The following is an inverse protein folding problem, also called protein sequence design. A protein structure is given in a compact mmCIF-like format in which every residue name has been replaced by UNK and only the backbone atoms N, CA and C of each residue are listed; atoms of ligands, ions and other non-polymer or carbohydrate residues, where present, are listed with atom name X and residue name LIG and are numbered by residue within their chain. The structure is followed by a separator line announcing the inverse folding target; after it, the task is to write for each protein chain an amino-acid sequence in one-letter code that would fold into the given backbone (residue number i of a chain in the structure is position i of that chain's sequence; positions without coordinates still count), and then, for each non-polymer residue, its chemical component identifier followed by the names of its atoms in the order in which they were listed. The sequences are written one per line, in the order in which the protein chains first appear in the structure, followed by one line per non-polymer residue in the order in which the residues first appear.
data_IF_361750240367
#
_entry.id   IF_361750240367
#
_cell.length_a   1.000
_cell.length_b   1.000
_cell.length_c   1.000
_cell.angle_alpha   90.00
_cell.angle_beta   90.00
_cell.angle_gamma   90.00
#
_symmetry.space_group_name_H-M   'P 1'
#
loop_
_entity.id
_entity.type
_entity.pdbx_description
1 polymer ?
#
# COMPACT_ATOMS: atom_id res chain seq x y z
N UNK A 1 14.62 -15.17 -0.68
CA UNK A 1 13.66 -14.53 -0.74
C UNK A 1 12.21 -15.38 -1.04
N UNK A 2 11.16 -15.52 -0.58
CA UNK A 2 9.91 -15.91 -1.22
C UNK A 2 9.29 -14.86 -0.82
N UNK A 3 8.61 -14.82 -2.26
CA UNK A 3 7.51 -13.92 -2.78
C UNK A 3 5.96 -14.30 -2.82
N UNK A 4 4.86 -13.65 -1.92
CA UNK A 4 3.45 -13.99 -2.05
C UNK A 4 3.24 -12.59 -2.55
N UNK A 5 2.13 -13.19 -3.36
CA UNK A 5 0.95 -12.18 -3.76
C UNK A 5 -0.40 -12.70 -3.26
N UNK A 6 -0.84 -11.53 -2.15
CA UNK A 6 -2.73 -11.69 -1.10
C UNK A 6 -3.01 -11.37 -2.41
N UNK A 7 -4.32 -11.97 -2.83
CA UNK A 7 -5.21 -10.85 -3.23
C UNK A 7 -6.61 -10.73 -2.09
N UNK A 8 -7.18 -9.50 -2.12
CA UNK A 8 -8.25 -9.44 -1.12
C UNK A 8 -9.47 -8.69 -1.67
N UNK A 9 -10.57 -9.39 -1.62
CA UNK A 9 -12.20 -8.89 -2.34
C UNK A 9 -12.55 -8.13 -0.74
N UNK A 10 -13.20 -7.10 -0.24
CA UNK A 10 -14.06 -6.15 0.48
C UNK A 10 -15.16 -6.78 0.02
N UNK A 11 -15.91 -7.13 1.69
CA UNK A 11 -17.14 -7.46 1.36
C UNK A 11 -17.84 -6.01 2.10
N UNK A 12 -17.24 -5.55 2.62
CA UNK A 12 -18.18 -3.62 2.97
C UNK A 12 -17.48 -2.78 2.14
N UNK A 13 -18.16 -1.64 2.12
CA UNK A 13 -17.56 -0.13 1.93
C UNK A 13 -16.17 -0.24 3.11
N UNK A 14 -14.96 0.82 2.25
CA UNK A 14 -14.05 1.23 3.28
C UNK A 14 -13.56 2.34 3.59
N UNK A 15 -13.07 2.88 4.54
CA UNK A 15 -12.81 4.18 4.62
C UNK A 15 -11.46 4.30 5.14
N UNK A 16 -10.68 4.62 3.68
CA UNK A 16 -8.93 4.91 4.12
C UNK A 16 -8.64 5.97 4.30
N UNK A 17 -8.23 6.60 5.65
CA UNK A 17 -8.57 8.18 5.52
C UNK A 17 -7.37 8.53 4.95
N UNK A 18 -7.14 9.55 4.06
CA UNK A 18 -5.60 10.00 4.17
C UNK A 18 -5.39 10.91 5.10
N UNK A 19 -4.21 10.55 5.31
CA UNK A 19 -3.21 10.90 6.99
C UNK A 19 -3.33 12.38 7.34
N UNK A 20 -3.43 13.25 6.76
CA UNK A 20 -3.28 14.65 6.38
C UNK A 20 -4.38 15.68 6.98
N UNK A 21 -5.28 15.70 6.51
CA UNK A 21 -6.55 16.77 5.83
C UNK A 21 -7.55 16.82 6.99
N UNK A 22 -7.80 17.70 7.54
CA UNK A 22 -9.62 18.41 8.43
C UNK A 22 -10.28 17.05 7.60
N UNK A 23 -9.98 17.06 6.01
CA UNK A 23 -11.56 16.19 5.07
C UNK A 23 -11.35 14.64 5.33
N UNK A 24 -9.82 14.65 6.46
CA UNK A 24 -9.74 12.81 5.37
C UNK A 24 -11.00 12.21 6.22
N UNK A 25 -11.82 12.58 7.40
CA UNK A 25 -13.54 12.20 7.60
C UNK A 25 -13.77 12.16 6.44
N UNK A 26 -13.95 12.93 5.60
CA UNK A 26 -14.74 13.31 4.44
C UNK A 26 -14.84 13.00 2.95
N UNK A 27 -13.65 11.98 3.06
CA UNK A 27 -12.90 11.64 1.56
C UNK A 27 -12.10 10.19 1.96
N UNK A 28 -12.42 9.18 0.97
CA UNK A 28 -11.73 7.37 1.16
C UNK A 28 -10.69 7.74 0.31
N UNK A 29 -9.30 7.41 -0.20
CA UNK A 29 -8.70 6.43 -0.45
C UNK A 29 -8.97 5.09 -1.07
N UNK A 30 -8.52 5.18 -2.10
CA UNK A 30 -8.81 3.60 -2.82
C UNK A 30 -8.33 2.61 -2.76
N UNK A 31 -6.85 2.80 -2.09
CA UNK A 31 -5.62 2.04 -1.71
C UNK A 31 -5.18 1.77 -0.17
N UNK A 32 -4.53 1.03 0.10
CA UNK A 32 -3.99 1.33 1.85
C UNK A 32 -2.66 1.19 1.31
N UNK A 33 -1.65 1.43 2.37
CA UNK A 33 0.10 1.63 3.03
C UNK A 33 0.32 0.70 3.60
N UNK A 34 1.13 0.17 3.29
CA UNK A 34 1.79 -0.77 4.26
C UNK A 34 1.91 -0.41 5.64
N UNK A 35 2.45 0.30 6.14
CA UNK A 35 2.36 1.09 7.45
C UNK A 35 0.96 0.99 8.52
N UNK A 36 0.07 0.88 6.83
CA UNK A 36 -1.11 0.79 8.08
C UNK A 36 -1.57 -0.55 7.88
N UNK A 37 -1.37 -1.47 6.99
CA UNK A 37 -1.60 -2.80 6.53
C UNK A 37 -0.64 -3.10 7.71
N UNK A 38 0.46 -3.13 8.14
CA UNK A 38 1.49 -3.48 9.18
C UNK A 38 1.09 -3.35 11.05
N UNK A 39 0.53 -1.65 10.98
CA UNK A 39 -0.16 -1.32 12.20
C UNK A 39 -1.81 -2.88 12.52
N UNK A 40 -2.29 -2.41 11.46
CA UNK A 40 -3.87 -3.51 11.28
C UNK A 40 -3.62 -5.31 11.98
N UNK A 41 -2.40 -5.80 11.15
CA UNK A 41 -1.53 -7.13 11.59
C UNK A 41 -0.83 -7.09 13.16
N UNK A 42 -0.39 -6.41 13.46
CA UNK A 42 0.01 -5.91 15.15
C UNK A 42 -0.72 -5.74 15.66
N UNK A 43 -1.99 -5.39 15.74
CA UNK A 43 -3.32 -5.17 16.64
C UNK A 43 -4.08 -6.77 16.48
N UNK A 44 -3.99 -7.15 15.55
CA UNK A 44 -4.62 -8.90 15.06
C UNK A 44 -3.61 -9.71 15.74
N UNK A 45 -2.12 -9.65 16.05
CA UNK A 45 -1.66 -10.85 16.55
C UNK A 45 -1.49 -10.15 17.56
N UNK A 46 -1.89 -9.00 18.24
CA UNK A 46 -1.64 -9.08 19.79
C UNK A 46 -3.10 -9.37 20.20
N UNK A 47 -4.12 -9.57 19.62
CA UNK A 47 -5.18 -10.21 20.44
C UNK A 47 -5.48 -11.43 20.06
N UNK A 48 -4.76 -11.82 18.77
CA UNK A 48 -5.38 -13.30 18.90
C UNK A 48 -4.19 -14.33 19.70
N UNK A 49 -2.84 -13.65 19.38
CA UNK A 49 -1.87 -14.85 19.77
C UNK A 49 -0.60 -13.76 20.94
N UNK A 50 -0.75 -12.92 21.70
CA UNK A 50 -0.72 -11.88 22.91
C UNK A 50 1.01 -11.23 22.36
N UNK A 51 1.49 -10.72 23.75
CA UNK A 51 2.76 -9.73 23.46
C UNK A 51 3.39 -10.56 22.36
N UNK A 52 3.76 -12.11 23.22
CA UNK A 52 5.10 -12.36 22.44
C UNK A 52 5.43 -12.39 20.96
N UNK A 53 3.84 -13.22 20.10
CA UNK A 53 3.91 -13.21 18.98
C UNK A 53 3.93 -11.70 18.27
N UNK A 54 2.96 -11.00 18.81
CA UNK A 54 3.69 -9.46 18.30
C UNK A 54 4.89 -8.73 18.51
N UNK A 55 5.71 -9.20 19.58
CA UNK A 55 7.60 -9.01 19.55
C UNK A 55 8.40 -9.73 18.60
N UNK A 56 7.64 -10.53 18.42
CA UNK A 56 8.25 -11.52 17.13
C UNK A 56 8.14 -11.18 15.73
N UNK A 57 6.82 -10.73 15.49
CA UNK A 57 5.99 -10.06 14.21
C UNK A 57 7.16 -9.22 13.90
N UNK A 58 7.61 -7.57 15.00
CA UNK A 58 8.29 -6.89 14.80
C UNK A 58 9.89 -7.24 14.96
N UNK A 59 10.46 -8.41 15.36
CA UNK A 59 11.66 -8.52 15.14
C UNK A 59 11.74 -9.27 14.07
N UNK A 60 10.65 -9.82 13.11
CA UNK A 60 10.92 -10.79 12.07
C UNK A 60 11.23 -9.03 10.69
N UNK A 61 10.09 -8.44 11.26
CA UNK A 61 10.28 -6.98 10.24
C UNK A 61 11.82 -6.85 10.09
N UNK A 62 11.89 -6.16 11.76
CA UNK A 62 13.47 -5.36 12.06
C UNK A 62 14.84 -6.37 11.05
N UNK A 63 14.80 -7.70 11.04
CA UNK A 63 15.55 -8.64 9.98
C UNK A 63 15.45 -8.79 8.87
N UNK A 64 14.27 -8.16 8.18
CA UNK A 64 14.22 -7.61 6.78
C UNK A 64 13.92 -9.25 6.46
N UNK A 65 13.06 -9.77 7.56
CA UNK A 65 12.43 -11.40 6.94
C UNK A 65 11.03 -11.52 6.82
N UNK A 66 10.35 -10.47 6.86
CA UNK A 66 8.86 -9.98 6.79
C UNK A 66 8.61 -9.03 5.88
N UNK A 67 8.10 -8.80 4.84
CA UNK A 67 8.21 -7.48 3.63
C UNK A 67 7.07 -7.47 3.28
N UNK A 68 6.07 -5.94 3.18
CA UNK A 68 4.92 -5.83 2.77
C UNK A 68 5.10 -4.69 1.44
N UNK A 69 4.56 -4.75 0.23
CA UNK A 69 4.16 -4.09 -0.53
C UNK A 69 3.16 -3.26 0.32
N UNK A 70 2.80 -1.81 -0.37
CA UNK A 70 1.54 -1.17 -0.39
C UNK A 70 0.75 -2.21 -0.94
N UNK A 71 -1.04 -2.16 -0.56
CA UNK A 71 -2.02 -2.39 -1.08
C UNK A 71 -2.46 -1.88 -2.76
N UNK A 72 -2.29 -2.67 -3.40
CA UNK A 72 -2.14 -2.17 -5.16
C UNK A 72 -3.41 -2.63 -5.37
N UNK A 73 -4.29 -2.39 -6.71
CA UNK A 73 -5.65 -2.87 -7.01
C UNK A 73 -5.34 -3.87 -7.96
N UNK A 74 -6.06 -4.81 -7.91
CA UNK A 74 -6.51 -5.49 -9.25
C UNK A 74 -8.43 -5.29 -9.92
N UNK A 75 -8.73 -5.87 -11.11
CA UNK A 75 -9.53 -5.57 -11.41
C UNK A 75 -9.84 -7.21 -12.25
N UNK A 76 -10.61 -8.18 -11.89
CA UNK A 76 -10.68 -9.48 -12.52
C UNK A 76 -8.94 -10.17 -11.96
N UNK A 77 -8.55 -11.14 -13.06
CA UNK A 77 -7.20 -11.00 -13.39
C UNK A 77 -5.87 -10.27 -13.65
N UNK A 78 -6.24 -8.69 -13.74
CA UNK A 78 -5.67 -8.16 -14.19
C UNK A 78 -4.67 -7.21 -12.37
N UNK A 79 -3.61 -7.29 -12.58
CA UNK A 79 -3.02 -7.09 -11.00
C UNK A 79 -2.34 -5.29 -11.72
N UNK A 80 -1.98 -4.13 -11.12
CA UNK A 80 -2.04 -3.12 -11.88
C UNK A 80 -0.79 -2.85 -10.62
N UNK A 81 0.44 -2.13 -10.90
CA UNK A 81 1.71 -1.48 -10.59
C UNK A 81 1.57 0.26 -10.31
N UNK A 82 2.02 0.30 -9.49
CA UNK A 82 2.36 1.91 -8.86
C UNK A 82 2.86 2.21 -10.56
N UNK A 83 2.24 3.71 -11.39
CA UNK A 83 3.22 4.31 -12.51
C UNK A 83 4.17 4.64 -11.93
N UNK A 84 5.46 4.20 -12.54
CA UNK A 84 6.84 5.14 -12.23
C UNK A 84 7.33 6.76 -12.20
N UNK A 85 7.36 7.16 -11.39
CA UNK A 85 7.38 8.62 -11.50
C UNK A 85 8.93 8.46 -12.10
N UNK A 86 9.05 8.80 -13.08
CA UNK A 86 9.98 9.41 -13.73
C UNK A 86 9.99 10.56 -14.72
N UNK A 87 11.09 11.29 -15.42
CA UNK A 87 10.81 12.33 -16.30
C UNK A 87 10.88 11.51 -17.31
N UNK A 88 9.97 11.88 -18.81
CA UNK A 88 9.74 11.78 -19.87
C UNK A 88 10.69 12.66 -20.94
N UNK A 89 11.61 11.64 -21.52
CA UNK A 89 12.86 12.08 -22.48
C UNK A 89 12.28 12.63 -23.58
N UNK A 90 11.05 11.54 -24.11
CA UNK A 90 10.12 11.48 -25.71
C UNK A 90 9.64 13.27 -25.72
N UNK A 91 11.05 13.69 -26.76
CA UNK A 91 10.45 14.78 -27.52
C UNK A 91 9.65 14.70 -28.59
N UNK A 92 8.62 13.55 -28.99
CA UNK A 92 7.48 13.10 -29.82
C UNK A 92 6.38 14.36 -29.16
N UNK A 93 5.62 15.11 -30.51
CA UNK A 93 4.23 15.67 -30.52
C UNK A 93 3.37 14.76 -30.29
N UNK A 94 3.12 14.66 -28.88
CA UNK A 94 1.66 13.88 -28.11
C UNK A 94 0.70 14.76 -28.32
N UNK A 95 -0.72 14.33 -28.49
CA UNK A 95 -2.04 14.77 -28.41
C UNK A 95 -1.92 15.74 -26.46
N UNK A 96 -2.42 16.91 -26.58
CA UNK A 96 -2.24 17.31 -25.42
C UNK A 96 -3.19 16.82 -25.27
N UNK A 97 -4.35 16.28 -25.11
CA UNK A 97 -5.29 15.41 -24.50
C UNK A 97 -4.94 13.85 -24.03
N UNK A 98 -4.25 13.34 -25.22
CA UNK A 98 -3.16 12.04 -24.62
C UNK A 98 -2.41 12.11 -23.33
N UNK A 99 -1.57 13.33 -23.42
CA UNK A 99 -0.72 14.12 -22.30
C UNK A 99 -1.27 14.19 -21.43
N UNK A 100 -2.16 14.70 -20.90
CA UNK A 100 -3.14 14.84 -19.94
C UNK A 100 -3.91 13.73 -19.04
N UNK A 101 -4.38 12.43 -20.21
CA UNK A 101 -4.97 11.24 -19.41
C UNK A 101 -3.78 10.44 -19.25
N UNK A 102 -2.27 10.37 -19.86
CA UNK A 102 -1.17 9.53 -19.20
C UNK A 102 -0.78 10.49 -17.73
N UNK A 103 -0.53 11.52 -17.76
CA UNK A 103 -0.15 12.00 -17.07
C UNK A 103 -1.36 11.70 -15.37
N UNK A 104 -2.49 11.63 -15.49
CA UNK A 104 -3.60 10.82 -14.47
C UNK A 104 -3.44 10.31 -14.07
N UNK A 105 -2.55 8.65 -15.03
CA UNK A 105 -2.75 7.57 -14.65
C UNK A 105 -2.14 7.40 -12.90
N UNK A 106 -2.32 6.70 -12.24
CA UNK A 106 -1.86 6.13 -10.80
C UNK A 106 -1.11 4.98 -11.21
N UNK A 107 -1.99 4.16 -11.83
CA UNK A 107 -1.51 2.74 -12.00
C UNK A 107 -1.81 2.47 -13.11
N UNK A 108 -0.89 0.93 -13.23
CA UNK A 108 -0.44 0.42 -14.77
C UNK A 108 -0.77 -1.10 -14.76
N UNK A 109 -1.35 -1.57 -15.65
CA UNK A 109 -1.70 -3.04 -15.80
C UNK A 109 -0.16 -3.99 -16.02
N UNK A 110 0.11 -4.98 -15.18
CA UNK A 110 1.43 -5.40 -15.30
C UNK A 110 2.26 -5.49 -16.28
N UNK A 111 1.33 -6.30 -17.53
CA UNK A 111 1.68 -6.52 -18.74
C UNK A 111 2.04 -5.61 -19.81
N UNK A 112 1.26 -4.34 -19.15
CA UNK A 112 1.58 -2.75 -20.08
C UNK A 112 2.84 -1.77 -19.23
N UNK A 113 3.27 -2.49 -19.01
CA UNK A 113 4.31 -1.62 -17.85
C UNK A 113 5.57 -1.54 -18.73
N UNK A 114 5.77 -2.80 -19.38
CA UNK A 114 7.22 -2.38 -20.65
C UNK A 114 6.49 -1.19 -21.96
N UNK A 115 5.65 -1.39 -21.97
CA UNK A 115 4.86 -0.50 -22.93
C UNK A 115 5.20 1.02 -22.30
N UNK A 116 4.59 1.06 -21.28
CA UNK A 116 4.84 2.49 -20.80
C UNK A 116 6.19 2.73 -20.37
N UNK A 117 6.95 2.01 -20.38
CA UNK A 117 8.59 2.13 -20.00
C UNK A 117 9.45 2.54 -21.22
N UNK A 118 9.12 1.83 -22.07
CA UNK A 118 9.56 2.31 -23.48
C UNK A 118 9.14 3.93 -24.03
N UNK A 119 7.24 4.15 -24.03
CA UNK A 119 7.02 5.50 -24.22
C UNK A 119 8.02 6.49 -23.13
N UNK A 120 8.44 6.36 -22.43
CA UNK A 120 9.49 7.59 -21.15
C UNK A 120 10.62 8.01 -22.74
N UNK A 121 11.00 6.89 -23.54
CA UNK A 121 12.12 7.46 -23.96
C UNK A 121 11.63 7.96 -25.42
N UNK A 122 10.56 7.07 -26.23
CA UNK A 122 10.21 7.29 -27.08
C UNK A 122 8.95 6.69 -27.86
N UNK A 123 8.15 7.29 -28.64
CA UNK A 123 6.80 6.82 -28.81
C UNK A 123 5.69 7.09 -28.04
N UNK A 124 4.67 7.37 -27.76
CA UNK A 124 3.59 7.20 -27.07
C UNK A 124 2.85 6.25 -25.89
N UNK A 125 2.20 6.22 -24.97
CA UNK A 125 1.74 5.61 -23.89
C UNK A 125 0.01 5.85 -24.67
N UNK A 126 -0.89 4.79 -24.80
CA UNK A 126 -2.58 5.22 -25.00
C UNK A 126 -2.93 4.28 -23.12
N UNK A 127 -3.40 5.25 -23.07
CA UNK A 127 -4.16 4.61 -21.72
C UNK A 127 -5.42 4.26 -21.94
N UNK A 128 -5.83 4.81 -23.25
CA UNK A 128 -7.29 4.06 -23.82
C UNK A 128 -7.52 2.80 -24.35
N UNK A 129 -6.49 2.10 -24.51
CA UNK A 129 -6.52 0.29 -24.90
C UNK A 129 -7.19 -0.16 -24.01
N UNK A 130 -7.57 -1.13 -24.12
CA UNK A 130 -7.93 -2.17 -22.97
C UNK A 130 -6.83 -2.33 -22.14
N UNK A 131 -7.39 -2.64 -20.85
CA UNK A 131 -6.61 -3.03 -19.20
C UNK A 131 -6.00 -1.48 -18.66
N UNK A 132 -6.00 -0.44 -19.06
CA UNK A 132 -5.67 0.98 -18.60
C UNK A 132 -6.88 1.26 -17.62
N UNK A 133 -8.45 1.37 -17.74
CA UNK A 133 -9.13 1.59 -17.53
C UNK A 133 -10.06 0.98 -15.93
N UNK A 134 -8.22 1.39 -14.88
CA UNK A 134 -8.82 0.58 -13.45
C UNK A 134 -10.02 2.11 -13.18
N UNK A 135 -9.47 3.52 -13.75
CA UNK A 135 -10.30 4.50 -13.05
C UNK A 135 -11.54 4.44 -13.28
N UNK A 136 -12.51 3.83 -14.23
CA UNK A 136 -13.60 3.41 -14.56
C UNK A 136 -14.20 2.32 -14.26
N UNK A 137 -15.15 2.28 -13.42
CA UNK A 137 -15.68 0.87 -12.82
C UNK A 137 -14.54 0.11 -11.32
N UNK A 138 -13.87 0.34 -11.12
CA UNK A 138 -12.99 -0.01 -9.88
C UNK A 138 -13.88 0.22 -8.82
N UNK A 139 -14.89 0.78 -8.64
CA UNK A 139 -15.72 1.06 -7.37
C UNK A 139 -16.46 2.61 -7.49
N UNK A 140 -16.68 2.67 -6.47
CA UNK A 140 -17.73 4.23 -5.77
C UNK A 140 -17.34 4.71 -4.78
N UNK A 141 -17.05 5.90 -4.65
CA UNK A 141 -17.29 6.86 -3.65
C UNK A 141 -18.96 7.64 -3.59
N UNK A 142 -18.79 7.16 -1.91
CA UNK A 142 -19.89 8.25 -1.56
C UNK A 142 -19.97 8.78 -0.01
N UNK A 143 -20.35 9.42 0.31
CA UNK A 143 -20.67 9.38 1.99
C UNK A 143 -21.97 8.93 2.48
N UNK A 144 -21.92 8.74 3.79
CA UNK A 144 -22.85 8.43 4.85
C UNK A 144 -22.87 9.18 5.94
N UNK A 145 -23.81 10.00 6.09
CA UNK A 145 -24.39 10.68 7.35
C UNK A 145 -24.48 9.52 8.47
N UNK A 146 -23.44 9.72 9.80
CA UNK A 146 -23.45 9.25 10.99
C UNK A 146 -23.97 10.05 11.85
N UNK A 147 -24.31 9.92 13.19
CA UNK A 147 -24.78 10.35 14.26
C UNK A 147 -23.58 9.98 15.65
N UNK A 148 -22.97 11.01 16.06
CA UNK A 148 -21.90 11.45 17.33
C UNK A 148 -23.10 10.94 18.49
N UNK A 149 -23.41 9.95 19.20
CA UNK A 149 -24.22 10.27 20.38
C UNK A 149 -23.51 10.22 21.55
N UNK A 150 -22.81 11.74 22.23
CA UNK A 150 -22.45 11.86 23.54
C UNK A 150 -23.33 11.50 24.45
N UNK A 151 -22.36 10.68 25.52
CA UNK A 151 -22.91 10.61 27.18
C UNK A 151 -23.83 11.69 27.49
N UNK A 152 -24.33 12.75 27.40
CA UNK A 152 -24.60 13.73 27.84
C UNK A 152 -24.81 15.14 26.16
N UNK A 153 -26.51 15.51 26.13
CA UNK A 153 -26.64 15.86 24.98
C UNK A 153 -27.35 15.56 24.01
N UNK A 154 -27.29 15.98 23.21
CA UNK A 154 -28.26 15.79 21.77
C UNK A 154 -26.65 15.37 20.49
N UNK A 155 -27.72 14.22 19.89
CA UNK A 155 -26.59 13.62 18.94
C UNK A 155 -26.16 14.72 17.94
N UNK A 156 -25.34 14.64 17.18
CA UNK A 156 -24.58 15.38 15.99
C UNK A 156 -24.50 14.29 14.89
N UNK A 157 -24.47 14.77 13.92
CA UNK A 157 -24.71 14.36 12.62
C UNK A 157 -23.04 14.56 12.08
N UNK A 158 -22.72 13.68 11.99
CA UNK A 158 -21.61 13.79 10.77
C UNK A 158 -21.63 13.40 9.60
N UNK A 159 -20.52 13.27 8.45
CA UNK A 159 -20.56 12.75 7.22
C UNK A 159 -19.29 11.96 7.32
N UNK A 160 -19.18 10.64 6.92
CA UNK A 160 -18.46 9.75 6.77
C UNK A 160 -17.71 9.49 4.83
N UNK A 161 -16.79 9.53 4.32
CA UNK A 161 -16.63 9.28 3.41
C UNK A 161 -16.33 8.07 2.40
N UNK A 162 -16.60 7.25 2.17
CA UNK A 162 -16.55 5.47 2.19
C UNK A 162 -16.04 5.49 0.53
N UNK A 163 -15.72 4.18 0.57
CA UNK A 163 -15.50 4.15 -1.22
C UNK A 163 -15.82 2.14 -0.73
N UNK A 164 -16.36 2.04 -1.82
CA UNK A 164 -16.94 0.65 -2.61
C UNK A 164 -16.66 -0.23 -3.61
N UNK A 165 -15.50 -1.12 -3.58
CA UNK A 165 -15.42 -1.77 -4.31
C UNK A 165 -16.59 -2.32 -5.35
N UNK A 166 -16.01 -2.34 -6.79
CA UNK A 166 -17.25 -2.81 -7.74
C UNK A 166 -17.00 -4.15 -7.72
N UNK A 167 -17.65 -5.52 -7.98
CA UNK A 167 -17.94 -6.45 -8.27
C UNK A 167 -16.14 -6.84 -8.95
N UNK A 168 -15.52 -8.09 -8.60
CA UNK A 168 -14.06 -8.64 -9.40
C UNK A 168 -13.37 -7.46 -8.99
N UNK A 169 -13.32 -6.47 -8.32
CA UNK A 169 -12.17 -5.38 -8.08
C UNK A 169 -12.11 -5.79 -5.86
N UNK A 170 -10.43 -5.65 -5.75
CA UNK A 170 -10.03 -5.28 -4.66
C UNK A 170 -8.76 -4.79 -4.64
N UNK A 171 -8.07 -5.21 -3.75
CA UNK A 171 -6.51 -5.11 -3.61
C UNK A 171 -5.83 -6.17 -3.58
N UNK A 172 -4.52 -6.22 -3.94
CA UNK A 172 -3.64 -6.92 -3.87
C UNK A 172 -2.22 -6.53 -2.53
N UNK A 173 -1.51 -6.97 -2.09
CA UNK A 173 -0.15 -6.36 -2.05
C UNK A 173 0.97 -8.30 -1.86
N UNK A 174 2.32 -7.44 -2.38
CA UNK A 174 3.15 -8.38 -2.20
C UNK A 174 3.80 -8.93 -1.00
N UNK A 175 3.72 -9.92 -0.29
CA UNK A 175 4.92 -10.59 0.76
C UNK A 175 5.94 -10.94 0.29
N UNK A 176 7.16 -10.95 0.91
CA UNK A 176 7.94 -11.24 1.05
C UNK A 176 8.54 -11.75 2.54
N UNK A 177 8.98 -13.20 2.56
CA UNK A 177 9.18 -13.81 3.62
C UNK A 177 10.57 -14.79 3.52
N UNK A 178 11.12 -14.89 4.63
CA UNK A 178 12.17 -16.17 4.43
C UNK A 178 11.86 -17.29 4.40
N UNK A 179 10.73 -17.75 4.79
CA UNK A 179 10.09 -18.88 4.78
C UNK A 179 8.68 -19.54 4.93
N UNK A 180 8.03 -20.18 4.38
CA UNK A 180 7.28 -20.31 3.70
C UNK A 180 6.02 -20.07 4.94
N UNK A 181 6.49 -20.65 5.82
CA UNK A 181 5.37 -20.89 6.82
C UNK A 181 4.82 -19.52 7.12
N UNK A 182 5.81 -18.95 6.79
CA UNK A 182 5.60 -17.15 7.72
C UNK A 182 3.93 -16.60 6.46
N UNK A 183 4.25 -17.03 5.60
CA UNK A 183 2.93 -16.66 4.62
C UNK A 183 1.74 -17.45 5.48
N UNK A 184 1.76 -18.68 5.43
CA UNK A 184 0.60 -18.76 6.15
C UNK A 184 0.17 -18.56 7.35
N UNK A 185 1.47 -18.39 8.61
CA UNK A 185 1.11 -17.70 9.33
C UNK A 185 0.06 -16.37 9.07
N UNK A 186 0.54 -15.43 8.37
CA UNK A 186 0.00 -14.32 7.66
C UNK A 186 -1.55 -14.59 6.94
N UNK A 187 -1.58 -15.15 6.06
CA UNK A 187 -2.79 -15.92 5.97
C UNK A 187 -3.72 -16.17 7.43
N UNK A 188 -3.21 -16.78 8.49
CA UNK A 188 -4.35 -16.69 9.68
C UNK A 188 -4.77 -15.48 10.16
N UNK A 189 -3.48 -14.29 9.86
CA UNK A 189 -4.14 -13.23 10.45
C UNK A 189 -4.71 -12.33 9.72
N UNK A 190 -4.77 -12.23 8.15
CA UNK A 190 -5.44 -11.51 7.24
C UNK A 190 -6.98 -11.83 7.63
N UNK A 191 -6.74 -13.06 7.89
CA UNK A 191 -8.64 -14.41 8.08
C UNK A 191 -9.43 -13.45 9.17
N UNK A 192 -8.64 -13.19 10.11
CA UNK A 192 -9.29 -12.47 11.40
C UNK A 192 -9.29 -11.26 11.13
N UNK A 193 -7.67 -10.55 10.89
CA UNK A 193 -8.06 -9.01 10.39
C UNK A 193 -9.60 -8.92 9.34
N UNK A 194 -9.92 -9.56 8.45
CA UNK A 194 -10.71 -9.31 7.50
C UNK A 194 -12.09 -9.57 8.02
N UNK A 195 -12.91 -10.54 9.26
CA UNK A 195 -13.69 -10.31 10.24
C UNK A 195 -13.97 -8.85 10.92
N UNK A 196 -12.91 -8.32 11.72
CA UNK A 196 -12.65 -7.36 12.19
C UNK A 196 -12.83 -6.34 11.06
N UNK A 197 -12.34 -5.62 10.37
CA UNK A 197 -11.97 -5.03 9.10
C UNK A 197 -10.80 -3.94 8.98
N UNK A 198 -10.34 -3.16 8.13
CA UNK A 198 -9.71 -2.51 7.82
C UNK A 198 -9.35 -1.14 7.78
N UNK A 199 -8.89 -0.32 8.22
CA UNK A 199 -8.61 1.42 8.25
C UNK A 199 -9.73 1.79 9.22
N UNK A 200 -10.72 3.18 8.59
CA UNK A 200 -11.18 3.85 9.75
C UNK A 200 -12.88 3.06 9.58
N UNK A 201 -13.30 3.47 10.79
CA UNK A 201 -14.73 3.05 11.35
C UNK A 201 -15.03 1.66 11.11
N UNK A 202 -14.07 0.44 11.33
CA UNK A 202 -14.35 -0.77 11.43
C UNK A 202 -15.16 -1.56 12.32
N UNK A 203 -15.34 -0.66 13.82
CA UNK A 203 -16.77 -0.56 14.52
C UNK A 203 -18.02 -0.27 13.87
N UNK A 204 -17.89 0.11 12.98
CA UNK A 204 -19.26 0.38 12.21
C UNK A 204 -19.40 -0.30 10.86
N UNK A 205 -18.59 -1.52 11.26
CA UNK A 205 -18.84 -2.69 10.23
C UNK A 205 -17.85 -2.64 8.53
N UNK A 206 -17.12 -1.13 8.24
CA UNK A 206 -16.49 -1.01 7.42
C UNK A 206 -15.24 -1.53 7.03
N UNK A 207 -14.73 -1.97 6.17
CA UNK A 207 -13.26 -2.47 5.59
C UNK A 207 -13.16 -4.19 5.71
N UNK A 208 -14.57 -4.83 5.73
CA UNK A 208 -14.18 -5.79 6.04
C UNK A 208 -13.88 -6.83 4.73
N UNK A 209 -13.36 -7.93 4.59
CA UNK A 209 -12.47 -8.70 3.57
C UNK A 209 -12.15 -9.80 4.06
N UNK A 210 -11.94 -10.73 2.62
CA UNK A 210 -11.41 -11.98 2.60
C UNK A 210 -10.08 -12.08 1.75
N UNK A 211 -9.10 -13.28 1.82
CA UNK A 211 -8.71 -13.57 0.81
C UNK A 211 -8.84 -14.26 0.09
N UNK A 212 -9.29 -13.58 -1.25
CA UNK A 212 -9.53 -14.48 -2.30
C UNK A 212 -8.42 -15.87 -3.05
N UNK A 213 -6.93 -15.33 -3.14
CA UNK A 213 -6.15 -16.06 -3.58
C UNK A 213 -4.84 -15.58 -2.80
N UNK A 214 -3.85 -16.52 -2.85
CA UNK A 214 -2.53 -16.90 -2.02
C UNK A 214 -1.42 -17.36 -3.18
N UNK A 215 -1.00 -16.69 -3.79
CA UNK A 215 0.05 -16.82 -5.09
C UNK A 215 1.59 -16.67 -4.86
N UNK A 216 2.47 -18.03 -5.11
CA UNK A 216 3.65 -18.23 -4.84
C UNK A 216 4.28 -17.41 -5.89
N UNK A 217 4.65 -16.36 -6.03
CA UNK A 217 5.27 -15.63 -7.48
C UNK A 217 6.77 -16.20 -8.08
N UNK A 218 7.16 -17.37 -6.84
CA UNK A 218 8.71 -17.62 -7.30
C UNK A 218 8.03 -18.85 -8.08
N UNK A 219 7.11 -19.82 -7.99
CA UNK A 219 6.41 -20.32 -9.03
C UNK A 219 5.77 -20.09 -9.50
N UNK A 220 5.65 -19.13 -10.77
CA UNK A 220 4.76 -18.38 -11.61
C UNK A 220 3.91 -19.64 -12.65
N UNK A 221 2.77 -18.94 -12.75
CA UNK A 221 2.19 -19.90 -13.43
C UNK A 221 1.61 -19.45 -14.69
N UNK A 222 1.53 -17.74 -15.00
CA UNK A 222 0.79 -17.17 -16.10
C UNK A 222 1.88 -15.66 -16.56
N UNK A 223 1.56 -15.06 -17.43
CA UNK A 223 2.87 -13.93 -18.39
C UNK A 223 2.76 -13.05 -17.16
N UNK A 224 1.71 -12.75 -16.09
CA UNK A 224 2.29 -11.66 -15.19
C UNK A 224 3.06 -12.13 -13.70
N UNK A 225 2.24 -13.04 -13.35
CA UNK A 225 3.33 -13.98 -12.13
C UNK A 225 4.61 -13.91 -11.98
N UNK A 226 5.21 -14.32 -13.80
CA UNK A 226 6.33 -14.48 -14.63
C UNK A 226 7.28 -13.24 -14.58
N UNK A 227 6.48 -11.81 -14.68
CA UNK A 227 7.01 -11.20 -15.17
C UNK A 227 6.95 -10.23 -13.72
N UNK A 228 6.29 -10.43 -13.01
CA UNK A 228 6.56 -9.65 -11.12
C UNK A 228 7.61 -10.45 -10.53
N UNK A 229 7.65 -11.24 -10.89
CA UNK A 229 8.76 -12.18 -10.11
C UNK A 229 9.93 -12.10 -10.89
N UNK A 230 10.20 -12.41 -11.92
CA UNK A 230 11.34 -11.53 -12.91
C UNK A 230 11.85 -10.44 -11.95
N UNK A 231 10.48 -8.97 -12.05
CA UNK A 231 10.87 -8.15 -11.50
C UNK A 231 11.57 -7.47 -10.21
N UNK A 232 10.85 -8.73 -9.34
CA UNK A 232 10.99 -8.61 -8.06
C UNK A 232 12.44 -9.22 -7.56
N UNK A 233 13.28 -10.31 -8.43
CA UNK A 233 14.35 -10.73 -8.14
C UNK A 233 15.37 -10.08 -8.83
N UNK A 234 15.08 -8.99 -10.20
CA UNK A 234 15.84 -7.91 -10.58
C UNK A 234 16.63 -6.67 -9.49
N UNK A 235 17.50 -7.51 -8.54
CA UNK A 235 17.98 -6.77 -7.52
C UNK A 235 19.43 -5.55 -8.43
N UNK A 236 19.78 -6.17 -9.41
CA UNK A 236 20.97 -5.12 -10.06
C UNK A 236 20.29 -4.53 -10.89
N UNK A 237 18.94 -4.16 -11.31
CA UNK A 237 18.58 -3.61 -12.59
C UNK A 237 18.61 -2.30 -12.40
N UNK A 238 19.25 -1.04 -13.22
CA UNK A 238 19.51 0.07 -13.20
C UNK A 238 18.54 0.78 -12.58
N UNK A 239 17.09 0.60 -12.65
CA UNK A 239 16.33 1.29 -11.74
C UNK A 239 15.65 0.43 -10.99
N UNK A 240 15.08 0.89 -9.72
CA UNK A 240 14.57 0.20 -9.17
C UNK A 240 13.28 1.08 -8.96
N UNK A 241 12.11 0.28 -8.79
CA UNK A 241 10.57 0.67 -8.50
C UNK A 241 10.66 0.35 -7.09
N UNK A 242 9.82 1.49 -6.30
CA UNK A 242 9.45 1.60 -4.81
C UNK A 242 8.32 0.76 -4.91
N UNK A 243 7.64 -0.40 -4.59
CA UNK A 243 6.22 -0.68 -4.35
C UNK A 243 5.83 -0.32 -2.57
N UNK A 244 6.62 0.20 -2.24
CA UNK A 244 6.35 0.59 -0.40
C UNK A 244 6.26 1.65 -0.39
N UNK A 245 5.34 2.42 0.46
CA UNK A 245 5.56 4.27 1.01
C UNK A 245 6.35 3.59 2.09
N UNK A 246 7.82 4.43 1.90
CA UNK A 246 8.71 3.81 3.02
C UNK A 246 9.46 4.91 3.12
N UNK A 247 10.63 4.69 4.09
CA UNK A 247 11.30 6.16 4.72
C UNK A 247 12.72 5.04 4.53
N UNK A 248 13.98 5.35 3.76
CA UNK A 248 15.21 5.19 4.31
C UNK A 248 15.22 5.62 6.14
N UNK A 249 16.47 4.36 6.05
CA UNK A 249 17.50 5.06 7.23
C UNK A 249 18.28 6.10 7.18
N UNK A 250 18.46 7.13 8.05
CA UNK A 250 19.64 8.26 8.05
C UNK A 250 20.72 8.02 7.35
N UNK A 251 21.49 6.75 7.37
CA UNK A 251 22.79 6.29 7.26
C UNK A 251 22.39 5.94 5.27
N UNK A 252 21.22 5.46 5.00
CA UNK A 252 21.09 5.13 3.92
C UNK A 252 20.45 6.38 2.87
N UNK A 253 20.34 7.37 3.71
CA UNK A 253 19.36 8.54 2.78
C UNK A 253 20.42 8.98 1.34
N UNK A 254 21.42 9.72 1.70
CA UNK A 254 21.99 10.15 0.84
C UNK A 254 22.50 9.33 -0.34
N UNK A 255 22.78 8.05 -0.41
CA UNK A 255 22.61 6.85 -0.83
C UNK A 255 21.69 6.57 -2.02
N UNK A 256 20.71 6.46 -1.39
CA UNK A 256 19.50 6.37 -1.26
C UNK A 256 18.70 7.04 -2.70
N UNK A 257 19.01 8.72 -2.36
CA UNK A 257 18.38 9.95 -3.15
C UNK A 257 19.55 10.57 -3.76
N UNK A 258 20.89 10.13 -4.29
CA UNK A 258 21.50 10.45 -5.03
C UNK A 258 21.24 10.07 -6.57
N UNK A 259 20.53 9.21 -7.00
CA UNK A 259 19.81 9.47 -8.66
C UNK A 259 18.40 8.84 -7.94
N UNK A 260 17.36 9.83 -7.89
CA UNK A 260 15.79 9.27 -7.59
C UNK A 260 14.75 10.46 -8.16
N UNK A 261 13.98 9.83 -8.70
CA UNK A 261 13.09 10.36 -9.03
C UNK A 261 11.55 10.20 -7.64
N UNK A 262 11.29 10.58 -7.17
CA UNK A 262 10.23 10.54 -5.88
C UNK A 262 9.28 11.14 -5.59
N UNK A 263 8.06 11.02 -4.78
CA UNK A 263 7.41 12.23 -4.61
C UNK A 263 7.15 12.02 -2.81
N UNK A 264 6.77 12.57 -2.06
CA UNK A 264 7.13 13.00 -0.29
C UNK A 264 5.37 12.24 -0.38
N UNK A 265 5.42 11.46 0.95
CA UNK A 265 3.91 11.26 1.11
C UNK A 265 3.84 11.70 3.20
N UNK A 266 3.64 12.50 3.37
CA UNK A 266 3.26 12.68 4.90
C UNK A 266 2.80 11.78 5.82
N UNK A 267 3.40 10.68 6.72
CA UNK A 267 2.74 10.01 7.47
C UNK A 267 2.77 10.73 8.75
N UNK A 268 1.47 10.33 9.35
CA UNK A 268 1.39 11.11 10.92
C UNK A 268 0.16 10.56 11.11
N UNK A 269 -0.56 10.92 11.77
CA UNK A 269 -1.83 10.56 12.72
C UNK A 269 -1.79 10.22 14.37
N UNK A 270 -2.60 9.23 14.84
CA UNK A 270 -2.96 8.89 16.18
C UNK A 270 -2.55 7.51 16.51
N UNK A 271 -1.96 7.32 17.77
CA UNK A 271 -2.20 6.02 18.42
C UNK A 271 -3.27 5.50 18.74
N UNK A 272 -3.42 3.91 18.08
CA UNK A 272 -4.60 3.03 18.83
C UNK A 272 -4.36 2.26 19.74
N UNK A 273 -4.20 2.37 21.08
CA UNK A 273 -4.29 1.86 22.16
C UNK A 273 -5.07 1.99 22.90
N UNK A 274 -5.52 0.99 23.70
CA UNK A 274 -6.31 0.59 24.97
C UNK A 274 -5.38 0.53 26.09
N UNK A 275 -4.44 1.44 26.56
CA UNK A 275 -3.25 1.98 27.78
C UNK A 275 -3.59 3.12 27.51
N UNK A 276 -4.29 4.04 26.85
CA UNK A 276 -4.07 5.37 26.40
C UNK A 276 -5.42 6.28 26.33
N UNK A 277 -5.97 6.77 27.53
CA UNK A 277 -7.19 7.35 27.88
C UNK A 277 -7.46 8.37 26.81
N UNK A 278 -6.70 8.63 26.20
CA UNK A 278 -7.12 9.90 25.20
C UNK A 278 -5.87 10.12 23.86
N UNK A 279 -6.13 10.08 22.89
CA UNK A 279 -5.76 9.68 21.35
C UNK A 279 -4.55 10.85 21.10
N UNK A 280 -3.47 10.03 21.32
CA UNK A 280 -2.09 10.39 21.04
C UNK A 280 -1.47 10.38 19.29
N UNK A 281 -1.13 11.92 19.41
CA UNK A 281 -0.07 12.12 18.05
C UNK A 281 0.72 11.11 17.98
N UNK A 282 0.92 10.12 16.76
CA UNK A 282 2.14 9.64 16.55
C UNK A 282 3.60 11.12 16.06
N UNK A 283 4.88 10.77 15.65
CA UNK A 283 5.43 11.80 15.08
C UNK A 283 5.31 11.81 13.56
N UNK A 284 5.31 13.00 12.76
CA UNK A 284 5.50 13.06 11.86
C UNK A 284 6.60 13.06 11.20
N UNK A 285 6.60 12.14 9.68
CA UNK A 285 7.51 11.73 8.96
C UNK A 285 7.08 11.96 7.63
N UNK A 286 7.99 12.40 6.92
CA UNK A 286 8.01 12.24 5.38
C UNK A 286 8.34 10.93 4.35
N UNK A 287 7.80 9.81 3.64
CA UNK A 287 7.85 8.62 3.45
C UNK A 287 8.57 9.40 1.49
N UNK A 288 9.22 8.13 1.23
CA UNK A 288 9.19 7.88 -0.09
C UNK A 288 7.73 6.94 -0.79
N UNK A 289 7.02 8.01 -1.99
CA UNK A 289 5.95 7.31 -2.17
C UNK A 289 6.01 5.86 -2.99
N UNK A 290 5.07 4.95 -3.01
CA UNK A 290 5.02 3.98 -4.32
C UNK A 290 5.32 4.11 -5.40
N UNK A 291 5.75 3.84 -6.20
CA UNK A 291 6.04 4.35 -7.73
C UNK A 291 7.28 4.81 -8.16
N UNK A 292 8.06 6.03 -6.65
CA UNK A 292 9.03 6.41 -6.79
C UNK A 292 10.34 5.14 -7.59
N UNK A 293 11.35 6.01 -8.23
CA UNK A 293 12.84 5.57 -8.60
C UNK A 293 13.55 5.57 -8.37
N UNK A 294 14.85 4.74 -8.19
CA UNK A 294 15.56 4.85 -7.42
C UNK A 294 16.47 4.08 -8.07
N UNK A 295 18.03 4.46 -7.96
CA UNK A 295 19.19 3.40 -8.34
C UNK A 295 19.36 2.46 -7.57
N UNK A 296 19.20 2.97 -6.47
CA UNK A 296 20.27 2.47 -5.04
C UNK A 296 18.77 1.37 -3.78
N UNK A 297 18.84 0.13 -3.51
CA UNK A 297 17.79 -0.26 -2.76
C UNK A 297 18.20 0.38 -1.80
N UNK A 298 17.06 0.83 -0.47
CA UNK A 298 17.62 0.76 1.09
C UNK A 298 16.79 -0.40 1.53
N UNK A 299 17.08 -0.68 3.39
CA UNK A 299 16.35 -0.98 3.97
C UNK A 299 15.38 -1.03 4.66
N UNK A 300 15.55 0.33 4.82
CA UNK A 300 14.84 0.94 5.72
C UNK A 300 14.57 0.49 7.27
N UNK A 301 13.56 0.76 7.67
CA UNK A 301 13.58 0.48 9.42
C UNK A 301 11.82 0.17 9.75
N UNK A 302 12.05 -0.60 11.35
CA UNK A 302 10.60 -0.24 11.72
C UNK A 302 10.60 1.08 12.56
N UNK A 303 10.37 2.16 12.76
CA UNK A 303 10.27 3.22 13.14
C UNK A 303 9.38 3.54 14.76
N UNK A 304 10.06 3.42 15.87
CA UNK A 304 9.11 4.02 16.99
C UNK A 304 8.39 5.70 16.46
N UNK A 305 7.62 5.76 16.41
CA UNK A 305 7.05 7.57 16.36
C UNK A 305 6.12 7.39 18.08
N UNK A 306 6.11 6.76 18.68
CA UNK A 306 5.85 7.87 19.59
C UNK A 306 6.04 8.76 20.05
N UNK A 307 5.23 9.94 21.02
CA UNK A 307 5.54 10.78 21.11
C UNK A 307 5.98 10.83 23.24
N UNK A 308 5.35 9.43 23.49
CA UNK A 308 5.05 9.32 25.16
C UNK A 308 6.03 7.79 25.32
N UNK A 309 6.39 7.66 26.11
CA UNK A 309 7.05 6.94 27.31
C UNK A 309 6.63 5.40 27.58
N UNK A 310 5.17 5.65 27.37
CA UNK A 310 4.08 4.69 27.70
C UNK A 310 4.68 3.22 26.91
N UNK A 311 4.62 3.01 25.90
CA UNK A 311 4.84 1.92 24.95
C UNK A 311 5.21 2.66 23.48
N UNK A 312 6.10 1.46 22.82
CA UNK A 312 6.46 2.19 21.19
C UNK A 312 4.78 2.36 20.62
N UNK A 313 5.17 3.10 19.82
CA UNK A 313 3.96 3.02 18.51
C UNK A 313 4.95 2.81 17.29
N UNK A 314 5.38 1.26 16.67
CA UNK A 314 6.04 1.52 15.35
C UNK A 314 5.34 1.75 13.89
N UNK A 315 6.36 2.39 12.93
CA UNK A 315 5.41 2.56 11.90
C UNK A 315 6.68 1.74 11.03
N UNK A 316 5.86 1.16 9.82
CA UNK A 316 6.70 -0.19 8.87
C UNK A 316 7.26 0.74 7.69
N UNK A 317 8.42 0.57 7.79
CA UNK A 317 9.29 1.41 6.53
C UNK A 317 10.45 0.82 5.68
N UNK A 318 9.77 -0.98 5.43
CA UNK A 318 10.70 -1.83 5.31
C UNK A 318 10.32 -1.97 3.48
N UNK A 319 11.35 -1.49 2.56
CA UNK A 319 10.85 -1.41 0.96
C UNK A 319 10.64 -2.57 0.26
N UNK A 320 9.72 -3.20 -0.34
CA UNK A 320 10.04 -3.83 -1.30
C UNK A 320 10.45 -3.10 -2.75
N UNK A 321 11.22 -3.73 -3.45
CA UNK A 321 11.75 -3.21 -4.71
C UNK A 321 11.37 -4.20 -5.63
N UNK A 322 11.01 -3.22 -7.33
CA UNK A 322 11.33 -3.95 -8.42
C UNK A 322 12.26 -3.49 -9.06
N UNK A 323 13.28 -3.97 -10.25
CA UNK A 323 14.14 -3.82 -10.93
C UNK A 323 13.39 -3.76 -12.16
N UNK A 324 13.32 -2.42 -12.78
CA UNK A 324 13.01 -2.10 -13.94
C UNK A 324 13.52 -1.97 -15.01
N UNK A 325 13.40 -1.44 -16.19
CA UNK A 325 13.97 -0.52 -17.56
C UNK A 325 13.29 0.81 -17.54
N UNK A 326 13.68 1.64 -17.17
CA UNK A 326 12.98 2.87 -17.33
C UNK A 326 13.62 3.83 -18.12
#
# INVERSE_FOLDING_TARGET
MNYFLFKLQFDTAVHFGSSDSALSLYTSEETLRADTLFSALCHESLAQHGEAALQQLCSEVQQGKFLLSDLMPYHDETFYLPKPIAPSESTEEVETNLRKKVKKLAWLPVLRFDEYARSLHAGHFDPGQKGCEVCTGFGTHFEQTKAAVPAQGDARPYQVGLFRFAPDCGLYFIFGCAEERQAEALEHLLNGLGMTGIGGKVSAGYGKFHVVDTILLNEPFDTQTEWLYRALAADHAAHQLLLTTSLPQDTELDSALEVASFQLVRRSGFMASDHVDTPQKKKTQYFLAAGSVLQHRYQGALYDVSLVESHPAYRYSKPIFMGVSL
#
